data_IF_329616267091
#
_entry.id   IF_329616267091
#
_cell.length_a   1.000
_cell.length_b   1.000
_cell.length_c   1.000
_cell.angle_alpha   90.00
_cell.angle_beta   90.00
_cell.angle_gamma   90.00
#
_symmetry.space_group_name_H-M   'P 1'
#
loop_
_entity.id
_entity.type
_entity.pdbx_description
1 polymer ?
#
# COMPACT_ATOMS: atom_id res chain seq x y z
N UNK A 1 -13.39 -18.35 -1.67
CA UNK A 1 -11.94 -17.61 -1.08
C UNK A 1 -12.06 -15.71 -1.32
N UNK A 2 -12.12 -15.15 0.07
CA UNK A 2 -12.87 -14.12 0.05
C UNK A 2 -11.78 -13.03 -0.22
N UNK A 3 -11.48 -12.28 -0.69
CA UNK A 3 -10.96 -11.16 -0.97
C UNK A 3 -11.84 -9.89 -0.62
N UNK A 4 -11.32 -9.05 0.42
CA UNK A 4 -11.96 -7.97 0.82
C UNK A 4 -11.26 -6.64 0.64
N UNK A 5 -11.92 -5.57 0.01
CA UNK A 5 -11.22 -4.24 -0.03
C UNK A 5 -11.42 -3.24 0.42
N UNK A 6 -11.16 -2.75 1.33
CA UNK A 6 -11.70 -1.71 2.61
C UNK A 6 -10.70 -0.02 2.09
N UNK A 7 -11.70 0.58 1.54
CA UNK A 7 -11.47 2.07 0.87
C UNK A 7 -11.71 3.23 2.15
N UNK A 8 -10.68 3.50 2.45
CA UNK A 8 -10.39 4.99 3.33
C UNK A 8 -11.14 6.16 2.85
N UNK A 9 -10.44 6.17 1.38
CA UNK A 9 -10.70 7.30 0.49
C UNK A 9 -10.54 7.13 -1.18
N UNK A 10 -11.42 7.98 -1.26
CA UNK A 10 -11.65 7.17 -2.70
C UNK A 10 -11.07 9.06 -3.64
N UNK A 11 -9.47 9.02 -3.88
CA UNK A 11 -8.79 10.06 -4.22
C UNK A 11 -9.53 10.02 -6.26
N UNK A 12 -9.93 11.48 -6.55
CA UNK A 12 -9.90 11.54 -7.99
C UNK A 12 -8.62 12.11 -8.43
N UNK A 13 -7.73 10.48 -9.06
CA UNK A 13 -6.69 11.02 -9.89
C UNK A 13 -6.56 11.35 -11.52
N UNK A 14 -5.92 12.02 -11.64
CA UNK A 14 -5.61 12.21 -13.18
C UNK A 14 -4.74 10.98 -14.06
N UNK A 15 -4.82 10.16 -14.81
CA UNK A 15 -4.34 9.28 -15.93
C UNK A 15 -3.25 8.59 -14.75
N UNK A 16 -3.43 8.33 -13.60
CA UNK A 16 -2.53 7.52 -12.20
C UNK A 16 -1.33 6.60 -12.90
N UNK A 17 -0.59 6.47 -12.94
CA UNK A 17 0.60 5.13 -12.58
C UNK A 17 0.64 4.37 -11.89
N UNK A 18 0.07 3.22 -11.94
CA UNK A 18 -0.14 2.26 -11.07
C UNK A 18 1.00 1.67 -10.58
N UNK A 19 2.02 1.70 -9.70
CA UNK A 19 3.37 1.15 -8.92
C UNK A 19 2.67 0.16 -8.01
N UNK A 20 3.61 -1.16 -8.25
CA UNK A 20 3.21 -2.31 -7.23
C UNK A 20 4.60 -2.70 -6.90
N UNK A 21 4.97 -2.83 -5.43
CA UNK A 21 6.15 -3.19 -4.53
C UNK A 21 5.46 -3.42 -3.72
N UNK A 22 5.12 -5.38 -3.77
CA UNK A 22 5.06 -6.40 -2.47
C UNK A 22 6.26 -6.65 -2.18
N UNK A 23 6.14 -8.01 -1.22
CA UNK A 23 7.44 -8.40 -0.85
C UNK A 23 7.88 -9.67 -2.01
N UNK A 24 9.07 -10.24 -2.29
CA UNK A 24 9.59 -10.72 -2.80
C UNK A 24 11.23 -10.91 -2.55
N UNK A 25 11.83 -11.23 -3.59
CA UNK A 25 12.96 -12.09 -3.60
C UNK A 25 14.35 -10.81 -3.32
N UNK A 26 14.61 -10.80 -2.03
CA UNK A 26 15.66 -9.43 -1.39
C UNK A 26 14.83 -8.07 -1.12
N UNK A 27 13.92 -8.24 -1.35
CA UNK A 27 12.62 -7.20 -0.86
C UNK A 27 12.81 -5.57 -1.83
N UNK A 28 13.20 -6.29 -2.74
CA UNK A 28 14.15 -4.89 -4.02
C UNK A 28 12.78 -4.37 -4.00
N UNK A 29 11.58 -4.62 -4.57
CA UNK A 29 10.48 -3.70 -5.42
C UNK A 29 9.55 -3.41 -3.77
N UNK A 30 9.59 -3.83 -2.51
CA UNK A 30 9.23 -3.55 -1.88
C UNK A 30 9.77 -2.29 -1.00
N UNK A 31 11.11 -2.19 -0.65
CA UNK A 31 11.87 -1.30 -0.56
C UNK A 31 11.67 0.07 -0.91
N UNK A 32 12.14 -0.53 -2.57
CA UNK A 32 11.92 0.74 -3.68
C UNK A 32 10.30 1.55 -3.31
N UNK A 33 9.08 0.82 -3.43
CA UNK A 33 8.15 1.36 -3.03
C UNK A 33 7.58 2.11 -1.73
N UNK A 34 8.42 1.22 -0.71
CA UNK A 34 8.51 2.33 0.89
C UNK A 34 8.97 3.41 0.76
N UNK A 35 9.99 3.42 -0.09
CA UNK A 35 10.97 4.84 -0.29
C UNK A 35 10.62 5.71 -0.63
N UNK A 36 9.56 5.26 -1.92
CA UNK A 36 8.60 6.30 -2.74
C UNK A 36 7.87 6.71 -2.09
N UNK A 37 7.16 5.68 -1.38
CA UNK A 37 5.99 6.24 -0.65
C UNK A 37 5.98 7.59 0.37
N UNK A 38 7.08 7.25 0.52
CA UNK A 38 8.11 8.43 1.82
C UNK A 38 8.35 9.82 1.13
N UNK A 39 8.94 9.43 -0.08
CA UNK A 39 9.64 10.62 -0.46
C UNK A 39 8.60 11.41 -1.21
N UNK A 40 7.47 11.04 -1.82
CA UNK A 40 6.17 11.97 -2.22
C UNK A 40 5.39 11.71 -1.12
N UNK A 41 5.50 11.45 -0.30
CA UNK A 41 5.12 12.35 1.49
C UNK A 41 3.39 11.12 0.50
N UNK A 42 3.33 10.07 0.30
CA UNK A 42 2.18 9.59 -0.33
C UNK A 42 0.97 9.00 0.57
N UNK A 43 -0.17 9.15 0.37
CA UNK A 43 -1.37 8.95 2.02
C UNK A 43 -2.14 7.67 1.22
N UNK A 44 -2.09 6.78 2.39
CA UNK A 44 -2.94 5.82 2.28
C UNK A 44 -4.31 5.67 2.07
N UNK A 45 -4.94 5.18 0.86
CA UNK A 45 -6.50 5.41 1.09
C UNK A 45 -7.28 3.89 0.97
N UNK A 46 -6.58 2.79 1.17
CA UNK A 46 -6.93 1.61 1.21
C UNK A 46 -5.86 0.15 1.79
N UNK A 47 -6.70 -0.82 1.93
CA UNK A 47 -6.17 -1.90 2.26
C UNK A 47 -6.74 -2.65 1.59
N UNK A 48 -6.29 -3.99 1.30
CA UNK A 48 -6.57 -5.91 0.78
C UNK A 48 -6.71 -6.23 2.05
N UNK A 49 -7.41 -7.11 2.09
CA UNK A 49 -7.14 -8.23 2.97
C UNK A 49 -7.57 -9.78 2.46
N UNK A 50 -7.17 -11.07 2.26
CA UNK A 50 -7.47 -11.96 1.29
C UNK A 50 -7.71 -13.17 2.28
N UNK A 51 -8.44 -13.85 2.38
CA UNK A 51 -8.39 -15.47 3.15
C UNK A 51 -7.18 -15.93 3.01
N UNK A 52 -6.41 -15.79 1.83
CA UNK A 52 -5.51 -16.51 0.93
C UNK A 52 -3.96 -16.40 1.61
N UNK A 53 -3.72 -15.11 2.03
CA UNK A 53 -2.68 -14.44 3.24
C UNK A 53 -2.26 -15.80 4.06
N UNK A 54 -1.48 -15.49 4.53
CA UNK A 54 -0.73 -16.52 5.74
C UNK A 54 -1.36 -16.33 6.82
N UNK A 55 -1.40 -17.44 8.11
CA UNK A 55 -2.41 -17.20 9.00
C UNK A 55 -1.59 -16.93 10.13
N UNK A 56 -0.84 -15.66 10.02
CA UNK A 56 -0.28 -15.42 11.33
C UNK A 56 -0.49 -14.42 11.83
N UNK A 57 -0.42 -13.56 12.89
CA UNK A 57 -0.36 -12.36 13.66
C UNK A 57 1.20 -11.73 13.54
N UNK A 58 1.68 -10.71 13.35
CA UNK A 58 2.51 -10.04 13.82
C UNK A 58 2.59 -9.17 14.84
N UNK A 59 2.95 -9.22 15.70
CA UNK A 59 3.24 -7.92 16.87
C UNK A 59 3.32 -6.69 16.63
N UNK A 60 2.69 -5.40 16.67
CA UNK A 60 2.78 -3.84 16.16
C UNK A 60 3.64 -3.15 17.59
N UNK A 61 3.88 -2.38 17.63
CA UNK A 61 4.13 -1.63 18.59
C UNK A 61 3.04 -1.47 19.30
N UNK A 62 3.00 -1.30 20.96
CA UNK A 62 1.90 -0.86 21.74
C UNK A 62 1.43 -2.13 22.10
N UNK A 63 1.44 -3.29 21.78
CA UNK A 63 1.10 -4.53 22.27
C UNK A 63 -0.40 -4.92 21.63
N UNK A 64 0.07 -4.19 20.22
CA UNK A 64 -1.06 -4.72 19.44
C UNK A 64 -0.67 -5.68 18.38
N UNK A 65 -1.48 -6.69 17.81
CA UNK A 65 -1.44 -7.26 16.80
C UNK A 65 -1.97 -7.13 15.35
N UNK A 66 -0.94 -7.42 14.24
CA UNK A 66 -1.13 -6.92 12.74
C UNK A 66 -1.63 -7.82 11.83
N UNK A 67 -2.41 -8.07 11.03
CA UNK A 67 -2.30 -9.20 10.32
C UNK A 67 -1.82 -8.90 8.71
N UNK A 68 -0.99 -10.02 7.97
CA UNK A 68 -0.78 -9.35 6.72
C UNK A 68 -2.12 -8.98 5.52
N UNK A 69 -1.56 -7.67 5.19
CA UNK A 69 -2.67 -6.75 4.39
C UNK A 69 -1.48 -6.45 3.08
N UNK A 70 -2.60 -6.33 2.14
CA UNK A 70 -1.35 -5.18 1.15
C UNK A 70 -2.50 -3.28 1.38
N UNK A 71 -1.19 -2.71 1.21
CA UNK A 71 -1.42 -1.65 1.50
C UNK A 71 -1.38 -0.69 0.46
N UNK A 72 -2.83 0.28 0.22
CA UNK A 72 -2.98 0.72 -1.28
C UNK A 72 -2.47 2.53 -0.66
N UNK A 73 -1.95 2.98 -1.50
CA UNK A 73 -0.96 4.60 -1.34
C UNK A 73 -1.29 5.22 -2.88
N UNK A 74 -1.99 6.66 -2.70
CA UNK A 74 -1.96 7.57 -3.39
C UNK A 74 -0.96 8.86 -3.40
N UNK A 75 -0.81 9.86 -4.51
CA UNK A 75 0.37 11.00 -4.22
C UNK A 75 -0.35 11.81 -5.95
N UNK A 76 -0.85 12.82 -5.44
CA UNK A 76 -1.29 13.81 -6.17
C UNK A 76 0.13 14.93 -6.53
N UNK A 77 -0.05 14.44 -7.82
CA UNK A 77 1.21 15.20 -8.94
C UNK A 77 1.20 16.82 -8.63
N UNK A 78 1.96 17.41 -8.53
CA UNK A 78 2.47 19.33 -8.47
C UNK A 78 2.63 19.82 -9.97
N UNK A 79 1.91 20.32 -10.29
CA UNK A 79 1.80 21.19 -11.98
C UNK A 79 2.08 19.98 -12.74
N UNK A 80 3.42 19.39 -13.67
CA UNK A 80 3.23 18.87 -14.36
C UNK A 80 3.88 17.06 -14.15
N UNK A 81 3.55 16.92 -12.91
CA UNK A 81 4.12 15.90 -12.04
C UNK A 81 2.74 14.55 -12.59
N UNK A 82 2.79 13.41 -12.77
CA UNK A 82 2.19 12.77 -12.89
C UNK A 82 1.72 12.13 -11.25
N UNK A 83 0.37 11.90 -11.19
CA UNK A 83 -0.42 10.91 -10.07
C UNK A 83 0.07 9.94 -9.89
N UNK A 84 0.32 9.78 -8.97
CA UNK A 84 0.48 7.97 -8.52
C UNK A 84 -0.55 7.02 -7.70
#
# INVERSE_FOLDING_TARGET
MVCATQIYEKPVLNSPILIEGLPGIGFVANIAALHLIQGVKAKMFGEIRSSSFQDFAMSKGNGKARFPISELYYYKGRGEERDL
#
